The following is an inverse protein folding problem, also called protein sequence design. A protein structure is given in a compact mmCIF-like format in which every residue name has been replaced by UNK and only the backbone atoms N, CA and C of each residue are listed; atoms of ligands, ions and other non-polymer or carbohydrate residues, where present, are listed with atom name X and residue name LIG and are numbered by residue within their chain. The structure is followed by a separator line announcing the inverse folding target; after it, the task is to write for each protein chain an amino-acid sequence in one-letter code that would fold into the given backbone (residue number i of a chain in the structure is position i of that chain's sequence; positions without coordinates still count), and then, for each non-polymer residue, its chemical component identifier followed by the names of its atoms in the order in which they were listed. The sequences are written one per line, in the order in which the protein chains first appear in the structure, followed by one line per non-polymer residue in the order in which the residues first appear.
data_IF_027288161044
#
_entry.id   IF_027288161044
#
_cell.length_a   1.000
_cell.length_b   1.000
_cell.length_c   1.000
_cell.angle_alpha   90.00
_cell.angle_beta   90.00
_cell.angle_gamma   90.00
#
_symmetry.space_group_name_H-M   'P 1'
#
loop_
_entity.id
_entity.type
_entity.pdbx_description
1 polymer ?
#
# COMPACT_ATOMS: atom_id res chain seq x y z
N UNK A 1 33.80 -18.85 -16.67
CA UNK A 1 33.52 -18.50 -15.39
C UNK A 1 32.33 -17.10 -15.01
N UNK A 2 32.21 -17.89 -13.74
CA UNK A 2 30.63 -17.75 -13.02
C UNK A 2 28.95 -17.44 -13.79
N UNK A 3 28.39 -18.17 -14.02
CA UNK A 3 26.88 -18.15 -14.57
C UNK A 3 26.32 -17.48 -13.07
N UNK A 4 25.80 -16.71 -12.77
CA UNK A 4 25.71 -16.28 -11.29
C UNK A 4 23.82 -16.32 -11.67
N UNK A 5 23.62 -17.64 -10.55
CA UNK A 5 22.27 -18.09 -10.72
C UNK A 5 21.29 -16.59 -9.73
N UNK A 6 20.51 -15.68 -10.33
CA UNK A 6 20.37 -15.23 -9.34
C UNK A 6 18.90 -15.78 -9.03
N UNK A 7 18.88 -15.48 -7.64
CA UNK A 7 17.69 -16.34 -6.82
C UNK A 7 16.22 -16.14 -7.26
N UNK A 8 15.28 -16.62 -7.10
CA UNK A 8 13.76 -16.30 -7.17
C UNK A 8 13.26 -14.93 -7.15
N UNK A 9 13.99 -14.85 -5.48
CA UNK A 9 13.71 -13.65 -5.06
C UNK A 9 14.52 -12.63 -5.80
N UNK A 10 15.21 -12.54 -5.86
CA UNK A 10 15.77 -11.21 -6.99
C UNK A 10 15.51 -11.14 -8.14
N UNK A 11 14.91 -11.94 -9.17
CA UNK A 11 14.32 -11.86 -9.98
C UNK A 11 12.56 -11.35 -9.63
N UNK A 12 12.08 -11.39 -8.79
CA UNK A 12 11.13 -11.06 -7.96
C UNK A 12 11.15 -9.98 -8.03
N UNK A 13 12.20 -9.53 -7.07
CA UNK A 13 12.73 -8.45 -6.91
C UNK A 13 13.13 -6.95 -8.13
N UNK A 14 13.32 -7.50 -9.42
CA UNK A 14 13.67 -7.38 -10.68
C UNK A 14 12.28 -6.67 -11.26
N UNK A 15 11.43 -7.61 -11.12
CA UNK A 15 10.26 -7.31 -12.26
C UNK A 15 9.10 -6.50 -11.58
N UNK A 16 9.38 -6.22 -9.82
CA UNK A 16 8.58 -4.51 -9.99
C UNK A 16 9.19 -3.57 -9.94
N UNK A 17 10.50 -2.93 -10.86
CA UNK A 17 11.38 -2.28 -10.30
C UNK A 17 10.64 -0.83 -11.16
N UNK A 18 9.63 -0.72 -12.11
CA UNK A 18 9.67 0.36 -13.06
C UNK A 18 8.12 0.49 -12.86
N UNK A 19 7.49 0.33 -12.19
CA UNK A 19 5.84 0.09 -12.30
C UNK A 19 5.04 0.60 -10.70
N UNK A 20 5.73 1.42 -10.17
CA UNK A 20 5.20 1.94 -8.76
C UNK A 20 3.80 2.93 -8.49
N UNK A 21 2.89 2.79 -8.27
CA UNK A 21 2.01 4.43 -7.53
C UNK A 21 3.24 5.20 -6.43
N UNK A 22 2.87 6.51 -6.88
CA UNK A 22 3.10 7.88 -5.88
C UNK A 22 1.92 7.91 -5.14
N UNK A 23 1.83 7.67 -4.12
CA UNK A 23 0.79 7.93 -3.32
C UNK A 23 0.82 8.99 -2.29
N UNK A 24 0.21 10.06 -2.65
CA UNK A 24 0.13 11.21 -1.85
C UNK A 24 -0.89 11.45 -0.28
N UNK A 25 -1.11 11.08 0.65
CA UNK A 25 -1.92 11.10 1.56
C UNK A 25 -2.75 12.63 2.11
N UNK A 26 -3.89 12.85 1.55
CA UNK A 26 -4.00 14.18 1.95
C UNK A 26 -5.23 14.35 2.49
N UNK A 27 -5.77 12.89 3.40
CA UNK A 27 -6.53 12.72 4.31
C UNK A 27 -6.43 13.51 5.95
N UNK A 28 -6.78 13.26 6.91
CA UNK A 28 -6.43 13.90 8.01
C UNK A 28 -6.30 13.06 8.97
N UNK A 29 -5.50 11.52 8.80
CA UNK A 29 -5.27 10.07 8.90
C UNK A 29 -4.17 9.98 8.40
N UNK A 30 -3.39 8.81 9.68
CA UNK A 30 -2.57 8.03 9.08
C UNK A 30 -2.91 6.76 8.16
N UNK A 31 -2.36 6.92 6.95
CA UNK A 31 -3.07 5.47 6.69
C UNK A 31 -1.96 4.44 6.40
N UNK A 32 -2.25 2.68 5.92
CA UNK A 32 -1.72 1.93 5.62
C UNK A 32 -1.47 1.63 4.08
N UNK A 33 -0.34 1.60 3.73
CA UNK A 33 0.15 1.44 2.83
C UNK A 33 1.12 0.11 2.55
N UNK A 34 0.77 -0.75 1.03
CA UNK A 34 1.08 -2.06 0.52
C UNK A 34 2.54 -1.59 0.17
N UNK A 35 4.08 -2.67 0.29
CA UNK A 35 5.03 -2.30 -0.77
C UNK A 35 6.25 -3.26 0.09
N UNK A 36 7.01 -3.06 -0.27
CA UNK A 36 8.13 -4.20 -0.28
C UNK A 36 7.97 -4.77 0.82
N UNK A 37 7.98 -6.48 0.84
CA UNK A 37 8.09 -7.04 1.58
C UNK A 37 9.18 -7.04 2.42
N UNK A 38 9.43 -6.75 3.70
CA UNK A 38 9.65 -7.25 5.25
C UNK A 38 10.67 -8.33 5.49
N UNK A 39 11.71 -8.98 5.68
CA UNK A 39 12.82 -9.77 5.81
C UNK A 39 12.27 -10.44 6.89
N UNK A 40 11.54 -9.62 7.81
CA UNK A 40 11.05 -10.30 9.38
C UNK A 40 9.75 -10.75 9.26
N UNK A 41 8.87 -9.96 8.04
CA UNK A 41 7.88 -10.65 8.25
C UNK A 41 7.01 -12.18 7.79
N UNK A 42 6.64 -12.67 8.39
CA UNK A 42 6.17 -14.04 8.64
C UNK A 42 5.00 -14.47 7.78
N UNK A 43 5.00 -15.33 7.12
CA UNK A 43 3.70 -15.62 6.06
C UNK A 43 4.46 -16.03 4.54
N UNK A 44 3.22 -15.77 3.88
CA UNK A 44 3.81 -16.31 2.52
C UNK A 44 2.99 -15.07 1.27
N UNK A 45 2.90 -13.64 2.38
CA UNK A 45 2.49 -12.84 1.09
C UNK A 45 3.32 -12.22 0.64
N UNK A 46 2.63 -11.38 -0.85
CA UNK A 46 3.88 -10.48 -1.80
C UNK A 46 4.22 -9.44 -0.76
N UNK A 47 3.60 -9.28 -0.38
CA UNK A 47 3.97 -7.37 0.41
C UNK A 47 3.87 -7.37 1.84
N UNK A 48 4.38 -6.30 2.46
CA UNK A 48 4.29 -5.78 3.99
C UNK A 48 3.31 -4.62 3.73
N UNK A 49 2.91 -4.51 4.71
CA UNK A 49 1.74 -2.79 5.47
C UNK A 49 2.76 -2.12 6.05
N UNK A 50 3.14 -0.64 5.41
CA UNK A 50 3.86 0.55 6.36
C UNK A 50 3.12 1.54 6.49
N UNK A 51 2.95 2.55 7.14
CA UNK A 51 2.49 4.01 7.48
C UNK A 51 2.65 4.90 6.60
N UNK A 52 2.17 5.63 6.14
CA UNK A 52 1.87 7.07 5.45
C UNK A 52 1.15 8.04 5.97
N UNK A 53 2.18 8.76 7.07
CA UNK A 53 1.00 9.84 7.63
C UNK A 53 0.18 10.69 6.93
N UNK A 54 -0.70 11.47 7.67
CA UNK A 54 -1.42 12.67 6.90
C UNK A 54 -0.24 13.75 5.92
N UNK A 55 -0.84 14.16 4.92
CA UNK A 55 0.34 14.99 4.55
C UNK A 55 1.37 14.65 4.30
N UNK A 56 1.84 13.37 4.12
CA UNK A 56 3.33 12.81 3.27
C UNK A 56 3.13 11.92 2.26
N UNK A 57 3.85 11.89 1.24
CA UNK A 57 4.02 11.53 0.05
C UNK A 57 5.09 10.51 -0.09
N UNK A 58 4.50 8.77 -0.85
CA UNK A 58 5.74 8.01 -1.06
C UNK A 58 6.99 8.19 -1.57
N UNK A 59 8.08 8.10 -1.45
CA UNK A 59 9.15 8.53 -2.00
C UNK A 59 8.98 7.96 -3.30
N UNK A 60 9.70 8.46 -4.47
CA UNK A 60 9.57 8.21 -5.77
C UNK A 60 10.32 7.00 -5.93
N UNK A 61 11.29 6.56 -5.27
CA UNK A 61 12.06 5.29 -5.34
C UNK A 61 11.12 4.21 -4.72
N UNK A 62 10.43 4.56 -3.91
CA UNK A 62 10.07 3.20 -3.26
C UNK A 62 8.73 2.08 -3.80
N UNK A 63 8.28 1.16 -3.85
CA UNK A 63 7.43 0.55 -4.71
C UNK A 63 5.87 0.56 -3.67
N UNK A 64 5.23 1.48 -4.25
CA UNK A 64 3.53 1.17 -3.62
C UNK A 64 3.26 0.18 -4.22
N UNK A 65 2.51 -0.45 -3.60
CA UNK A 65 1.40 -1.48 -4.71
C UNK A 65 0.29 -0.84 -4.67
N UNK A 66 -0.31 -0.61 -3.48
CA UNK A 66 -1.87 -0.33 -2.65
C UNK A 66 -1.77 0.45 -1.39
N UNK A 67 -3.21 0.37 -0.74
CA UNK A 67 -3.38 1.03 0.19
C UNK A 67 -4.69 0.07 1.02
N UNK A 68 -4.46 -0.15 2.16
CA UNK A 68 -5.12 -0.69 3.11
C UNK A 68 -6.33 -0.04 3.46
N UNK A 69 -7.93 -0.28 3.76
CA UNK A 69 -8.96 0.35 3.87
C UNK A 69 -9.73 -0.12 5.60
N UNK A 70 -9.03 0.70 6.63
CA UNK A 70 -9.76 -0.06 7.56
C UNK A 70 -11.47 -0.30 8.03
N UNK A 71 -11.20 -1.34 8.94
CA UNK A 71 -13.03 -1.92 8.86
C UNK A 71 -13.93 -1.07 9.34
N UNK A 72 -13.67 0.37 9.59
CA UNK A 72 -14.65 1.29 10.30
C UNK A 72 -14.59 2.98 9.39
N UNK A 73 -14.08 1.90 8.01
CA UNK A 73 -13.53 3.24 6.66
C UNK A 73 -14.46 2.97 5.63
N UNK A 74 -14.86 3.39 4.25
CA UNK A 74 -14.83 3.16 3.12
C UNK A 74 -14.39 3.68 2.41
N UNK A 75 -14.58 3.03 1.09
CA UNK A 75 -13.43 3.47 -0.29
C UNK A 75 -14.38 3.54 -0.93
N UNK A 76 -14.59 4.97 -1.76
CA UNK A 76 -15.40 5.12 -2.81
C UNK A 76 -14.59 4.56 -4.06
N UNK A 77 -15.87 4.09 -5.11
CA UNK A 77 -15.05 3.85 -6.85
C UNK A 77 -15.66 4.67 -7.27
N UNK A 78 -15.44 4.57 -8.79
CA UNK A 78 -15.55 5.39 -9.48
C UNK A 78 -16.73 5.89 -10.47
N UNK A 79 -17.59 4.15 -9.52
CA UNK A 79 -19.19 4.71 -9.96
C UNK A 79 -20.14 4.87 -8.76
N UNK A 80 -19.52 5.71 -7.73
CA UNK A 80 -19.72 6.78 -6.34
C UNK A 80 -20.71 5.06 -5.84
N UNK A 81 -20.20 3.87 -5.98
CA UNK A 81 -20.18 3.20 -5.10
C UNK A 81 -19.15 3.20 -4.04
N UNK A 82 -19.60 2.42 -2.45
CA UNK A 82 -18.65 2.91 -1.49
C UNK A 82 -18.48 1.18 -1.06
N UNK A 83 -17.53 0.67 -0.72
CA UNK A 83 -17.23 -0.45 -0.50
C UNK A 83 -16.48 -0.17 1.26
N UNK A 84 -17.41 -0.75 2.33
CA UNK A 84 -16.37 -1.00 3.39
C UNK A 84 -15.53 -1.81 3.83
N UNK A 85 -14.54 -1.19 4.79
CA UNK A 85 -13.34 -2.29 4.90
C UNK A 85 -13.68 -3.53 5.60
N UNK A 86 -12.81 -4.45 5.92
CA UNK A 86 -11.50 -3.96 5.66
C UNK A 86 -11.03 -4.44 4.32
N UNK A 87 -9.99 -4.13 3.73
CA UNK A 87 -10.18 -4.31 2.26
C UNK A 87 -8.57 -3.67 1.50
N UNK A 88 -8.25 -4.29 0.91
CA UNK A 88 -6.57 -3.60 -0.14
C UNK A 88 -7.40 -2.88 -1.28
N UNK A 89 -7.03 -1.69 -1.70
CA UNK A 89 -6.95 -1.03 -2.81
C UNK A 89 -5.86 -1.42 -3.39
N UNK A 90 -5.93 -1.73 -4.80
CA UNK A 90 -4.69 -2.03 -5.66
C UNK A 90 -4.46 -0.75 -6.74
N UNK A 91 -2.90 -0.39 -6.83
CA UNK A 91 -2.96 0.71 -7.55
C UNK A 91 -1.90 0.60 -8.63
N UNK A 92 -1.81 0.53 -9.88
CA UNK A 92 -1.11 0.16 -11.03
C UNK A 92 -0.76 1.55 -11.44
N UNK A 93 0.94 1.41 -11.73
CA UNK A 93 2.14 1.66 -12.52
C UNK A 93 1.65 2.73 -12.71
N UNK A 94 3.05 4.06 -12.19
CA UNK A 94 3.16 5.47 -12.96
C UNK A 94 2.63 6.55 -12.81
N UNK A 95 0.70 6.09 -11.98
CA UNK A 95 0.29 7.63 -12.07
C UNK A 95 0.58 8.12 -10.50
N UNK A 96 0.73 9.33 -10.37
CA UNK A 96 0.49 10.05 -8.92
C UNK A 96 -1.11 9.70 -8.13
N UNK A 97 -1.34 9.22 -7.00
CA UNK A 97 -2.32 9.30 -6.58
C UNK A 97 -2.42 10.18 -5.60
N UNK A 98 -3.70 10.76 -5.54
CA UNK A 98 -3.76 11.58 -3.91
C UNK A 98 -4.77 10.85 -3.60
N UNK A 99 -4.96 10.69 -2.23
CA UNK A 99 -6.09 10.11 -1.55
C UNK A 99 -6.75 11.19 -0.01
N UNK A 100 -8.01 11.39 -0.82
CA UNK A 100 -8.76 12.61 0.36
C UNK A 100 -9.92 11.84 1.11
N UNK A 101 -10.72 12.49 1.95
CA UNK A 101 -11.24 11.60 2.88
C UNK A 101 -12.93 12.81 2.59
N UNK A 102 -13.75 12.14 3.38
CA UNK A 102 -15.04 13.15 3.54
C UNK A 102 -15.75 11.72 4.98
N UNK A 103 -15.29 12.50 5.72
CA UNK A 103 -15.63 11.98 7.12
C UNK A 103 -15.21 10.70 7.13
N UNK A 104 -15.70 9.37 7.19
CA UNK A 104 -15.46 8.40 6.93
C UNK A 104 -14.79 7.39 5.54
N UNK A 105 -14.74 8.05 4.98
CA UNK A 105 -15.16 7.90 3.10
C UNK A 105 -13.77 8.10 2.86
N UNK A 106 -12.83 7.24 2.68
CA UNK A 106 -11.63 7.72 1.37
C UNK A 106 -11.89 7.75 -0.19
N UNK A 107 -11.21 8.44 -0.32
CA UNK A 107 -11.52 8.71 -2.17
C UNK A 107 -10.07 8.96 -2.37
N UNK A 108 -10.18 8.47 -3.93
CA UNK A 108 -8.69 8.59 -4.88
C UNK A 108 -9.38 9.30 -5.41
N UNK A 109 -8.49 10.51 -5.92
CA UNK A 109 -8.56 11.75 -7.06
C UNK A 109 -7.79 11.11 -8.45
N UNK A 110 -8.89 10.50 -9.28
CA UNK A 110 -8.66 10.43 -10.37
C UNK A 110 -8.98 8.79 -11.23
N UNK A 111 -9.16 7.83 -9.73
CA UNK A 111 -9.85 6.63 -10.48
C UNK A 111 -8.61 5.30 -11.44
N UNK A 112 -7.46 5.77 -10.53
CA UNK A 112 -6.61 4.70 -11.06
C UNK A 112 -6.48 3.52 -10.15
N UNK A 113 -7.64 3.28 -9.63
CA UNK A 113 -6.92 1.53 -8.63
C UNK A 113 -7.80 0.85 -9.71
N UNK A 114 -6.50 -0.58 -9.67
CA UNK A 114 -6.93 -1.61 -10.59
C UNK A 114 -7.67 -2.47 -9.93
N UNK A 115 -8.63 -2.24 -8.87
CA UNK A 115 -9.59 -3.12 -8.52
C UNK A 115 -10.00 -2.85 -6.22
N UNK A 116 -10.41 -3.17 -5.77
CA UNK A 116 -10.39 -3.43 -4.13
C UNK A 116 -10.70 -4.55 -4.17
N UNK A 117 -10.06 -5.52 -3.12
CA UNK A 117 -9.95 -7.15 -2.95
C UNK A 117 -10.09 -7.09 -1.44
N UNK A 118 -10.75 -7.99 -1.11
CA UNK A 118 -10.16 -8.66 0.35
C UNK A 118 -10.01 -9.82 0.56
N UNK A 119 -9.76 -10.35 1.73
CA UNK A 119 -8.39 -10.78 2.06
C UNK A 119 -8.45 -12.81 1.00
N UNK A 120 -9.44 -13.17 1.05
CA UNK A 120 -9.47 -14.16 0.16
C UNK A 120 -8.91 -14.12 -1.39
N UNK A 121 -8.82 -12.65 -1.87
CA UNK A 121 -8.99 -12.47 -3.21
C UNK A 121 -7.43 -12.05 -4.02
N UNK A 122 -6.83 -11.91 -2.98
CA UNK A 122 -5.38 -10.98 -2.95
C UNK A 122 -4.05 -11.77 -1.96
N UNK A 123 -3.05 -12.36 -2.24
CA UNK A 123 -1.88 -12.73 -1.14
C UNK A 123 -1.26 -11.70 -0.50
N UNK A 124 -2.11 -10.62 -0.21
CA UNK A 124 -1.69 -10.06 0.75
C UNK A 124 -2.64 -9.90 2.12
N UNK A 125 -1.38 -9.46 3.54
CA UNK A 125 -1.97 -9.16 4.50
C UNK A 125 -3.18 -8.12 4.21
N UNK A 126 -4.64 -8.34 4.34
CA UNK A 126 -5.28 -7.50 5.35
C UNK A 126 -5.81 -8.04 6.40
N UNK A 127 -5.48 -6.81 7.17
CA UNK A 127 -5.82 -6.99 8.94
C UNK A 127 -7.32 -7.16 8.92
N UNK A 128 -7.55 -7.37 10.33
CA UNK A 128 -9.19 -6.35 10.87
C UNK A 128 -8.69 -5.30 12.05
N UNK A 129 -8.13 -4.55 11.24
CA UNK A 129 -7.65 -3.44 11.92
C UNK A 129 -9.04 -2.25 11.50
N UNK A 130 -9.21 -1.09 12.60
CA UNK A 130 -9.73 -0.05 12.82
C UNK A 130 -9.10 1.29 12.16
N UNK A 131 -9.24 2.60 12.13
CA UNK A 131 -8.28 2.80 11.72
C UNK A 131 -7.99 4.19 12.76
N UNK A 132 -8.75 4.11 13.97
CA UNK A 132 -7.81 3.99 15.62
C UNK A 132 -6.28 3.40 15.75
N UNK A 133 -6.53 1.68 15.21
CA UNK A 133 -5.01 1.15 15.32
C UNK A 133 -4.18 1.48 14.26
N UNK A 134 -4.44 1.96 13.40
CA UNK A 134 -3.44 2.75 11.95
C UNK A 134 -3.26 4.24 12.22
N UNK A 135 -3.72 4.68 13.34
CA UNK A 135 -3.13 5.81 13.93
C UNK A 135 -1.98 5.71 14.59
N UNK A 136 -2.10 4.22 15.83
CA UNK A 136 -1.70 4.16 16.63
C UNK A 136 0.05 3.18 16.76
N UNK A 137 -0.10 2.71 15.00
CA UNK A 137 0.85 2.21 14.40
C UNK A 137 2.09 3.30 14.47
N UNK A 138 3.38 2.92 15.12
CA UNK A 138 4.32 4.05 15.29
C UNK A 138 5.66 3.01 15.64
N UNK A 139 5.93 1.22 14.90
CA UNK A 139 7.15 0.80 14.97
C UNK A 139 7.99 1.39 14.10
N UNK A 140 9.34 1.50 14.51
CA UNK A 140 10.20 1.99 13.42
C UNK A 140 9.91 1.07 11.82
N UNK A 141 10.04 -0.28 12.03
CA UNK A 141 9.93 -1.14 11.27
C UNK A 141 8.84 -1.08 10.05
N UNK A 142 7.60 -0.31 10.42
CA UNK A 142 6.83 -0.01 9.65
C UNK A 142 6.26 1.36 8.49
N UNK A 143 7.43 2.29 9.14
CA UNK A 143 7.56 3.46 9.04
C UNK A 143 8.10 3.25 7.10
N UNK A 144 7.88 3.93 6.29
CA UNK A 144 8.55 3.95 4.98
C UNK A 144 9.82 4.47 4.97
N UNK A 145 10.94 3.44 5.21
CA UNK A 145 12.16 4.05 4.95
C UNK A 145 12.55 4.24 3.38
N UNK A 146 13.56 5.34 2.61
CA UNK A 146 14.11 5.84 1.58
C UNK A 146 15.09 4.48 1.19
N UNK A 147 14.87 4.43 0.13
CA UNK A 147 16.24 3.21 -0.36
C UNK A 147 17.48 3.88 -0.08
N UNK A 148 18.44 3.28 0.64
CA UNK A 148 19.60 3.38 1.11
C UNK A 148 20.75 3.34 0.33
N UNK A 149 21.04 4.81 -0.88
CA UNK A 149 21.50 4.94 -1.82
C UNK A 149 23.00 4.29 -1.05
N UNK A 150 23.66 3.31 -1.73
CA UNK A 150 24.79 2.51 -1.25
C UNK A 150 25.66 3.24 -2.42
#
# INVERSE_FOLDING_TARGET
MSSSTMTIATKKKLEHKDQNAIITNSTSETIVVYGPRRETDGGNYDNSWYVLHSGETIPSDWQCDGIFIPKDRKFMQMSDETIQGPVAVKFGSLMPVTLIQDGEVYIEKGSHNEGVFHKSEIDWDVPDFDAEYCQNISMAAYQIQPNKRF
#
